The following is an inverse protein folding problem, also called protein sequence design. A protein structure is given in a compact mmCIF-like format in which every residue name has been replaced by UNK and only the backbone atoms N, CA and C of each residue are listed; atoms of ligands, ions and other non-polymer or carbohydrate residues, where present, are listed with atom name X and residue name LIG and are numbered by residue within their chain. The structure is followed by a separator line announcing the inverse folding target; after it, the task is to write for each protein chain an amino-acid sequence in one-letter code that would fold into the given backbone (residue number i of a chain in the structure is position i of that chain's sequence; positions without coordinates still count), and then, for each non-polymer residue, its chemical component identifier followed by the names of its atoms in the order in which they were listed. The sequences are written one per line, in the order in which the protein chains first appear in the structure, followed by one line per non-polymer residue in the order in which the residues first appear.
data_IF_905729537673
#
_entry.id   IF_905729537673
#
_cell.length_a   1.000
_cell.length_b   1.000
_cell.length_c   1.000
_cell.angle_alpha   90.00
_cell.angle_beta   90.00
_cell.angle_gamma   90.00
#
_symmetry.space_group_name_H-M   'P 1'
#
loop_
_entity.id
_entity.type
_entity.pdbx_description
1 polymer ?
#
# COMPACT_ATOMS: atom_id res chain seq x y z
N UNK A 1 -15.65 13.42 -13.27
CA UNK A 1 -16.27 12.86 -12.66
C UNK A 1 -16.47 11.59 -12.59
N UNK A 2 -17.05 11.14 -13.09
CA UNK A 2 -18.37 10.62 -12.42
C UNK A 2 -17.37 9.41 -12.04
N UNK A 3 -16.50 8.98 -12.11
CA UNK A 3 -15.83 7.99 -11.35
C UNK A 3 -16.02 8.62 -9.57
N UNK A 4 -15.81 9.78 -9.19
CA UNK A 4 -15.73 9.79 -7.61
C UNK A 4 -16.97 9.70 -7.20
N UNK A 5 -18.16 9.78 -7.83
CA UNK A 5 -19.45 9.19 -7.18
C UNK A 5 -19.78 7.48 -7.38
N UNK A 6 -18.76 7.18 -8.30
CA UNK A 6 -19.14 5.94 -8.83
C UNK A 6 -18.04 4.54 -7.50
N UNK A 7 -18.81 3.85 -6.44
CA UNK A 7 -18.18 3.24 -5.43
C UNK A 7 -17.35 2.43 -6.05
N UNK A 8 -18.05 1.22 -7.36
CA UNK A 8 -17.94 0.45 -7.97
C UNK A 8 -16.34 0.96 -8.99
N UNK A 9 -16.29 1.88 -9.03
CA UNK A 9 -15.08 2.22 -10.28
C UNK A 9 -14.07 1.99 -9.54
N UNK A 10 -12.74 0.97 -10.68
CA UNK A 10 -11.86 0.42 -9.99
C UNK A 10 -10.68 1.21 -10.34
N UNK A 11 -9.72 1.62 -9.08
CA UNK A 11 -8.70 2.14 -9.72
C UNK A 11 -7.44 1.58 -10.83
N UNK A 12 -7.01 2.56 -11.19
CA UNK A 12 -6.19 1.94 -12.06
C UNK A 12 -4.73 1.98 -11.54
N UNK A 13 -4.09 0.76 -10.80
CA UNK A 13 -3.58 -0.39 -10.43
C UNK A 13 -2.20 0.17 -11.12
N UNK A 14 -2.12 -0.20 -12.62
CA UNK A 14 -0.78 0.31 -13.21
C UNK A 14 -0.44 1.40 -12.81
N UNK A 15 -1.37 2.45 -13.10
CA UNK A 15 -0.81 4.00 -12.76
C UNK A 15 -0.49 3.90 -11.44
N UNK A 16 -1.13 3.44 -10.36
CA UNK A 16 -0.52 3.49 -9.17
C UNK A 16 0.75 2.79 -9.07
N UNK A 17 0.92 1.76 -9.71
CA UNK A 17 2.34 1.14 -9.50
C UNK A 17 3.39 1.76 -10.00
N UNK A 18 3.42 2.37 -11.23
CA UNK A 18 4.52 3.26 -11.81
C UNK A 18 4.70 4.57 -10.90
N UNK A 19 3.65 5.00 -10.76
CA UNK A 19 4.07 6.21 -10.34
C UNK A 19 4.70 6.16 -8.68
N UNK A 20 4.48 5.25 -8.01
CA UNK A 20 4.92 4.82 -6.66
C UNK A 20 6.29 4.40 -7.47
N UNK A 21 6.67 3.44 -8.00
CA UNK A 21 7.88 3.11 -8.37
C UNK A 21 9.00 4.55 -8.86
N UNK A 22 8.19 5.39 -9.52
CA UNK A 22 9.12 6.34 -9.77
C UNK A 22 9.61 7.00 -9.11
N UNK A 23 9.10 7.07 -7.54
CA UNK A 23 9.14 8.07 -6.24
C UNK A 23 10.75 7.56 -5.76
N UNK A 24 11.19 7.02 -5.66
CA UNK A 24 12.54 6.56 -4.63
C UNK A 24 12.94 5.30 -5.44
N UNK A 25 14.20 5.39 -5.66
CA UNK A 25 14.52 4.30 -6.15
C UNK A 25 14.84 3.14 -4.95
N UNK A 26 14.90 3.45 -3.89
CA UNK A 26 14.50 2.68 -2.85
C UNK A 26 13.36 1.92 -2.51
N UNK A 27 12.34 2.23 -3.59
CA UNK A 27 11.41 1.08 -3.41
C UNK A 27 11.43 0.06 -4.09
N UNK A 28 11.05 -1.19 -3.00
CA UNK A 28 11.58 -2.52 -3.83
C UNK A 28 10.59 -3.30 -4.41
N UNK A 29 9.71 -2.75 -3.80
CA UNK A 29 8.19 -3.96 -4.07
C UNK A 29 6.95 -2.91 -3.96
N UNK A 30 5.75 -2.83 -4.37
CA UNK A 30 4.60 -2.53 -4.87
C UNK A 30 4.14 -3.63 -5.12
N UNK A 31 2.71 -3.72 -4.35
CA UNK A 31 1.57 -4.53 -4.31
C UNK A 31 0.20 -4.01 -3.74
N UNK A 32 -0.76 -4.57 -4.65
CA UNK A 32 -2.24 -4.00 -4.65
C UNK A 32 -2.89 -5.40 -3.85
N UNK A 33 -3.09 -5.28 -2.78
CA UNK A 33 -3.30 -6.87 -2.11
C UNK A 33 -4.81 -6.39 -1.52
N UNK A 34 -5.53 -7.96 -1.77
CA UNK A 34 -7.19 -7.91 -1.54
C UNK A 34 -7.32 -8.16 0.13
N UNK A 35 -8.41 -7.96 0.47
CA UNK A 35 -9.01 -8.21 1.62
C UNK A 35 -8.47 -9.51 2.40
N UNK A 36 -8.48 -10.53 1.51
CA UNK A 36 -8.04 -12.04 1.70
C UNK A 36 -6.12 -11.89 1.75
N UNK A 37 -5.74 -10.81 1.52
CA UNK A 37 -4.21 -10.88 1.11
C UNK A 37 -3.98 -11.84 0.27
N UNK A 38 -4.61 -11.51 -0.84
CA UNK A 38 -4.15 -11.85 -2.41
C UNK A 38 -3.35 -11.12 -2.91
N UNK A 39 -1.88 -11.16 -3.77
CA UNK A 39 -1.89 -10.21 -4.33
C UNK A 39 -2.58 -10.09 -5.76
N UNK A 40 -3.34 -8.97 -6.00
CA UNK A 40 -4.15 -8.31 -7.12
C UNK A 40 -3.42 -7.48 -8.33
N UNK A 41 -2.28 -6.83 -8.03
CA UNK A 41 -1.00 -6.49 -8.89
C UNK A 41 -0.02 -6.17 -8.44
N UNK A 42 1.18 -5.85 -9.02
CA UNK A 42 2.36 -5.54 -9.16
C UNK A 42 3.62 -6.33 -8.61
N UNK A 43 4.49 -6.03 -7.66
CA UNK A 43 5.48 -7.08 -7.46
C UNK A 43 6.81 -6.41 -7.36
N UNK A 44 8.00 -7.41 -7.58
CA UNK A 44 9.14 -6.52 -7.16
C UNK A 44 9.64 -5.29 -8.04
N UNK A 45 10.29 -4.48 -7.62
CA UNK A 45 11.00 -3.42 -8.35
C UNK A 45 12.17 -4.21 -10.01
N UNK A 46 12.10 -4.16 -10.67
CA UNK A 46 13.00 -4.65 -12.00
C UNK A 46 14.27 -5.02 -10.99
N UNK A 47 14.78 -6.32 -11.34
CA UNK A 47 16.27 -6.44 -10.98
C UNK A 47 16.28 -6.15 -9.68
N UNK A 48 15.09 -6.19 -8.23
CA UNK A 48 15.38 -6.53 -7.13
C UNK A 48 15.34 -8.14 -6.87
N UNK A 49 15.80 -8.54 -6.01
CA UNK A 49 15.25 -10.40 -5.51
C UNK A 49 14.51 -10.28 -4.16
N UNK A 50 13.60 -10.47 -4.18
CA UNK A 50 12.58 -10.71 -2.65
C UNK A 50 13.57 -11.37 -1.80
N UNK A 51 13.49 -10.59 -0.34
CA UNK A 51 14.19 -11.16 0.77
C UNK A 51 13.32 -12.01 1.28
N UNK A 52 11.87 -12.33 1.07
CA UNK A 52 11.24 -13.63 1.57
C UNK A 52 11.25 -14.75 0.45
N UNK A 53 10.70 -15.68 1.22
CA UNK A 53 10.27 -16.76 -0.11
C UNK A 53 8.99 -16.74 -0.35
N UNK A 54 8.54 -17.18 -1.45
CA UNK A 54 7.41 -17.63 -1.83
C UNK A 54 5.93 -17.61 -0.47
N UNK A 55 6.47 -18.35 0.01
CA UNK A 55 5.36 -18.92 1.09
C UNK A 55 4.93 -17.88 2.30
N UNK A 56 6.36 -17.22 2.19
CA UNK A 56 6.61 -16.35 3.50
C UNK A 56 5.64 -15.09 2.74
N UNK A 57 5.80 -14.39 1.43
CA UNK A 57 5.41 -14.38 1.16
C UNK A 57 3.57 -14.17 1.02
N UNK A 58 2.92 -14.89 0.84
CA UNK A 58 1.43 -15.27 0.86
C UNK A 58 1.53 -15.35 2.78
N UNK A 59 1.85 -15.39 3.47
CA UNK A 59 1.91 -15.23 5.35
C UNK A 59 1.78 -13.73 5.68
N UNK A 60 2.56 -13.28 4.62
CA UNK A 60 2.78 -11.46 5.16
C UNK A 60 1.90 -10.97 4.67
N UNK A 61 1.59 -11.15 3.10
CA UNK A 61 0.39 -10.54 2.68
C UNK A 61 -1.21 -10.91 3.47
N UNK A 62 -1.26 -12.07 4.15
CA UNK A 62 -2.50 -12.64 4.86
C UNK A 62 -2.40 -11.29 6.30
N UNK A 63 -0.91 -11.89 6.47
CA UNK A 63 -1.14 -10.86 8.33
C UNK A 63 -1.76 -9.46 7.79
N UNK A 64 -1.23 -8.33 7.43
CA UNK A 64 -1.27 -7.33 6.53
C UNK A 64 -3.18 -6.89 6.50
N UNK A 65 -3.08 -7.99 5.46
CA UNK A 65 -4.90 -8.15 5.24
C UNK A 65 -5.87 -8.15 6.85
N UNK A 66 -5.33 -9.24 7.52
CA UNK A 66 -5.62 -9.45 8.86
C UNK A 66 -6.22 -8.43 9.45
N UNK A 67 -4.52 -7.95 9.86
CA UNK A 67 -4.51 -6.26 10.43
C UNK A 67 -4.77 -5.24 10.45
N UNK A 68 -5.47 -4.94 9.04
CA UNK A 68 -6.29 -3.93 8.32
C UNK A 68 -7.65 -4.13 8.78
N UNK A 69 -8.44 -5.54 8.27
CA UNK A 69 -9.48 -5.40 9.12
C UNK A 69 -9.56 -5.10 10.73
N UNK A 70 -8.53 -5.95 11.85
CA UNK A 70 -8.96 -5.47 12.92
C UNK A 70 -8.47 -3.79 12.98
N UNK A 71 -7.88 -3.37 12.33
CA UNK A 71 -8.16 -1.90 12.57
C UNK A 71 -8.75 -0.88 12.24
N UNK A 72 -9.93 -1.25 11.57
CA UNK A 72 -11.60 -1.04 11.12
C UNK A 72 -12.00 -0.79 12.23
N UNK A 73 -11.95 -1.77 13.46
CA UNK A 73 -12.93 -1.55 14.58
C UNK A 73 -12.62 -0.57 15.53
N UNK A 74 -11.89 0.38 15.14
CA UNK A 74 -11.39 1.48 15.96
C UNK A 74 -12.02 2.49 15.28
N UNK A 75 -11.99 2.68 14.25
CA UNK A 75 -12.56 3.92 13.08
C UNK A 75 -13.32 5.21 13.19
N UNK A 76 -14.07 4.30 14.43
CA UNK A 76 -15.26 5.69 14.58
C UNK A 76 -14.55 6.18 15.58
N UNK A 77 -13.95 5.31 16.81
CA UNK A 77 -12.86 6.45 17.51
C UNK A 77 -11.93 7.40 17.68
N UNK A 78 -11.26 6.68 16.44
CA UNK A 78 -9.51 7.00 16.59
C UNK A 78 -9.55 7.89 14.97
N UNK A 79 -11.03 7.44 14.14
CA UNK A 79 -10.57 7.79 12.53
C UNK A 79 -9.76 6.65 11.66
N UNK A 80 -10.36 6.48 10.61
CA UNK A 80 -9.56 5.61 9.56
C UNK A 80 -8.07 5.83 9.88
N UNK A 81 -7.29 4.39 9.53
CA UNK A 81 -5.80 4.39 9.35
C UNK A 81 -5.20 5.01 7.93
N UNK A 82 -4.81 6.17 7.95
CA UNK A 82 -4.04 6.58 6.85
C UNK A 82 -2.99 5.85 6.17
N UNK A 83 -1.85 5.45 7.12
CA UNK A 83 -0.73 4.46 6.82
C UNK A 83 -0.41 3.82 7.96
N UNK A 84 0.51 2.86 7.59
CA UNK A 84 1.07 2.01 8.35
C UNK A 84 2.54 1.71 8.31
N UNK A 85 3.58 1.76 9.13
CA UNK A 85 4.86 1.53 8.91
C UNK A 85 5.19 0.66 9.72
N UNK A 86 5.83 -0.50 9.16
CA UNK A 86 6.60 -1.56 9.89
C UNK A 86 8.21 -1.41 9.81
N UNK A 87 9.12 -0.84 10.51
CA UNK A 87 10.52 -0.93 10.36
C UNK A 87 11.13 -2.36 10.87
N UNK A 88 11.76 -3.15 10.04
CA UNK A 88 12.71 -4.51 10.41
C UNK A 88 13.96 -3.98 10.34
N UNK A 89 14.91 -4.63 10.84
CA UNK A 89 16.03 -4.71 10.80
C UNK A 89 16.85 -5.06 9.35
N UNK A 90 16.04 -5.06 8.71
CA UNK A 90 16.62 -5.37 7.08
C UNK A 90 15.73 -4.47 5.97
N UNK A 91 14.58 -4.30 6.54
CA UNK A 91 13.87 -3.40 5.34
C UNK A 91 12.67 -2.96 6.30
N UNK A 92 12.19 -1.82 5.32
CA UNK A 92 10.98 -1.12 6.10
C UNK A 92 9.68 -1.68 5.37
N UNK A 93 8.37 -1.81 5.73
CA UNK A 93 7.30 -1.86 4.94
C UNK A 93 6.43 -0.59 5.24
N UNK A 94 5.55 -0.07 4.27
CA UNK A 94 4.17 0.33 4.43
C UNK A 94 3.17 -0.13 3.70
N UNK A 95 2.34 0.20 4.39
CA UNK A 95 0.47 -0.38 3.86
C UNK A 95 -0.30 1.38 3.87
N UNK A 96 -0.59 1.00 2.93
CA UNK A 96 -2.06 2.31 2.74
C UNK A 96 -3.35 1.59 2.71
N UNK A 97 -4.22 1.38 3.23
CA UNK A 97 -5.37 0.90 3.24
C UNK A 97 -6.34 1.99 2.12
N UNK A 98 -7.06 1.72 1.18
CA UNK A 98 -7.68 2.14 -0.38
C UNK A 98 -9.04 1.34 -0.34
N UNK A 99 -9.78 2.05 -1.45
CA UNK A 99 -11.41 1.51 -1.28
C UNK A 99 -11.12 0.21 -1.61
N UNK A 100 -12.77 -0.48 -1.20
CA UNK A 100 -13.33 -1.91 -1.22
C UNK A 100 -12.21 -3.05 -0.54
N UNK A 101 -11.60 -2.48 0.73
CA UNK A 101 -10.68 -2.97 1.67
C UNK A 101 -9.25 -4.11 1.09
N UNK A 102 -8.99 -3.14 -0.31
CA UNK A 102 -7.63 -3.44 -0.49
C UNK A 102 -6.70 -2.70 0.10
N UNK A 103 -5.61 -3.10 -0.23
CA UNK A 103 -4.18 -2.39 0.67
C UNK A 103 -3.38 -2.31 -0.05
N UNK A 104 -2.28 -1.02 -0.85
CA UNK A 104 -1.22 -1.09 -1.33
C UNK A 104 -0.14 -1.18 -0.36
N UNK A 105 0.62 -2.08 -0.55
CA UNK A 105 1.74 -2.99 0.44
C UNK A 105 3.35 -2.14 -0.51
N UNK A 106 3.99 -1.98 0.52
CA UNK A 106 5.33 -1.57 -0.28
C UNK A 106 6.45 -1.95 0.89
N UNK A 107 7.60 -2.69 -0.01
CA UNK A 107 9.01 -2.64 1.10
C UNK A 107 9.80 -2.18 0.49
N UNK A 108 10.80 -1.22 1.12
CA UNK A 108 11.49 -0.54 1.16
C UNK A 108 12.79 -0.87 1.45
N UNK A 109 14.42 0.00 0.96
CA UNK A 109 15.53 -0.65 1.45
C UNK A 109 15.40 0.13 3.29
N UNK A 110 15.94 -0.20 3.93
CA UNK A 110 16.34 0.15 5.46
C UNK A 110 16.22 1.92 4.99
N UNK A 111 17.02 1.86 4.54
CA UNK A 111 17.61 4.10 3.94
C UNK A 111 16.62 4.47 3.93
N UNK A 112 15.90 4.16 3.44
CA UNK A 112 14.54 5.36 2.28
C UNK A 112 14.09 6.10 3.64
N UNK A 113 13.86 6.96 2.90
CA UNK A 113 13.04 7.92 3.83
C UNK A 113 11.28 8.01 3.34
N UNK A 114 11.25 7.16 4.75
CA UNK A 114 9.50 6.86 4.68
C UNK A 114 8.32 7.59 4.69
N UNK A 115 9.00 8.60 5.08
CA UNK A 115 7.72 9.54 5.64
C UNK A 115 7.62 10.39 4.41
N UNK A 116 8.79 10.72 3.63
CA UNK A 116 8.57 11.55 2.28
C UNK A 116 7.83 10.83 1.33
N UNK A 117 8.57 9.35 0.97
CA UNK A 117 7.53 8.32 0.52
C UNK A 117 6.19 8.45 0.80
N UNK A 118 6.09 8.10 2.11
CA UNK A 118 4.45 8.14 2.55
C UNK A 118 3.69 9.30 2.31
N UNK A 119 4.42 10.79 2.17
CA UNK A 119 3.82 12.02 1.84
C UNK A 119 3.03 11.71 0.60
N UNK A 120 3.65 11.71 -0.19
CA UNK A 120 4.08 11.48 -1.64
C UNK A 120 2.79 11.22 -1.94
N UNK A 121 2.97 9.74 -1.56
CA UNK A 121 1.64 8.50 -1.98
C UNK A 121 0.67 9.08 -1.74
N UNK A 122 0.50 9.60 -0.43
CA UNK A 122 -1.10 9.87 0.47
C UNK A 122 -1.52 11.08 -0.87
N UNK A 123 -0.75 12.04 -1.24
CA UNK A 123 -0.67 13.38 -1.77
C UNK A 123 -1.93 12.59 -3.16
N UNK A 124 -0.79 11.30 -3.46
CA UNK A 124 -1.17 10.80 -4.89
C UNK A 124 -2.37 10.24 -5.10
N UNK A 125 -2.32 9.65 -3.86
CA UNK A 125 -4.38 8.67 -4.02
C UNK A 125 -5.39 9.60 -3.74
N UNK A 126 -4.96 10.89 -2.99
CA UNK A 126 -5.74 11.91 -2.72
C UNK A 126 -6.59 12.58 -4.17
N UNK A 127 -5.24 12.34 -4.76
CA UNK A 127 -5.87 13.53 -6.66
C UNK A 127 -7.01 11.85 -7.14
N UNK A 128 -6.28 10.85 -6.90
CA UNK A 128 -7.31 9.70 -7.32
C UNK A 128 -8.53 9.02 -7.16
N UNK A 129 -8.56 9.63 -5.90
CA UNK A 129 -10.12 9.21 -5.10
C UNK A 129 -11.15 10.49 -4.76
N UNK A 130 -10.43 11.74 -4.94
CA UNK A 130 -10.92 13.19 -4.90
C UNK A 130 -11.30 13.15 -3.77
N UNK A 131 -10.91 12.65 -2.24
CA UNK A 131 -10.97 13.07 -1.53
C UNK A 131 -10.20 14.01 -0.86
N UNK A 132 -11.21 14.77 0.51
CA UNK A 132 -10.65 15.88 0.92
C UNK A 132 -9.34 15.27 1.49
N UNK A 133 -7.98 16.18 1.43
CA UNK A 133 -6.86 16.20 1.92
C UNK A 133 -6.89 15.13 3.21
N UNK A 134 -5.85 14.31 3.22
CA UNK A 134 -5.16 13.23 4.97
C UNK A 134 -5.13 14.09 6.25
#
# INVERSE_FOLDING_TARGET
MKNLLNKDAKLDYKAIYDYILGLDPDIRFIGVIDDMGRLVYGGMRPGKISLESETESIKIFMEFALISKLHTDFDSTLGEVVYSLTVRKKIKMLSFPITAGHIIRLSLEKKADHEKIANAILIFLSTLSNKPGL
#
